data_IF_562795462356
#
_entry.id   IF_562795462356
#
_cell.length_a   1.000
_cell.length_b   1.000
_cell.length_c   1.000
_cell.angle_alpha   90.00
_cell.angle_beta   90.00
_cell.angle_gamma   90.00
#
_symmetry.space_group_name_H-M   'P 1'
#
loop_
_entity.id
_entity.type
_entity.pdbx_description
1 polymer ?
#
# COMPACT_ATOMS: atom_id res chain seq x y z
N UNK A 1 11.97 -9.00 21.08
CA UNK A 1 10.59 -8.73 21.45
C UNK A 1 9.65 -9.08 20.48
N UNK A 2 8.72 -9.60 21.02
CA UNK A 2 7.78 -10.24 20.37
C UNK A 2 6.55 -9.79 20.55
N UNK A 3 5.67 -9.60 19.21
CA UNK A 3 4.37 -8.94 18.86
C UNK A 3 3.32 -9.79 19.43
N UNK A 4 2.04 -10.08 19.66
CA UNK A 4 1.19 -10.96 19.30
C UNK A 4 0.48 -10.11 18.48
N UNK A 5 0.18 -10.35 17.62
CA UNK A 5 -0.97 -9.42 16.61
C UNK A 5 -1.87 -10.37 16.21
N UNK A 6 -3.19 -10.03 17.04
CA UNK A 6 -4.28 -10.76 16.36
C UNK A 6 -4.94 -10.78 14.55
N UNK A 7 -4.17 -11.81 13.92
CA UNK A 7 -4.75 -11.43 13.04
C UNK A 7 -6.32 -11.51 12.72
N UNK A 8 -7.05 -10.14 12.41
CA UNK A 8 -8.31 -10.74 11.64
C UNK A 8 -8.71 -11.95 10.80
N UNK A 9 -10.20 -11.67 10.20
CA UNK A 9 -10.36 -12.67 9.82
C UNK A 9 -10.00 -12.32 8.11
N UNK A 10 -9.59 -13.14 7.28
CA UNK A 10 -9.11 -12.95 5.43
C UNK A 10 -9.72 -12.20 5.31
N UNK A 11 -9.80 -10.41 4.90
CA UNK A 11 -10.43 -9.48 4.41
C UNK A 11 -10.38 -9.53 2.57
N UNK A 12 -11.44 -10.40 2.35
CA UNK A 12 -11.76 -10.24 0.98
C UNK A 12 -11.05 -8.77 -0.11
N UNK A 13 -10.25 -8.79 -0.56
CA UNK A 13 -10.03 -7.83 -1.64
C UNK A 13 -10.61 -7.75 -2.86
N UNK A 14 -11.52 -6.50 -3.53
CA UNK A 14 -11.80 -6.64 -4.57
C UNK A 14 -10.60 -5.69 -5.22
N UNK A 15 -10.45 -6.31 -6.46
CA UNK A 15 -9.21 -5.28 -7.33
C UNK A 15 -10.33 -4.75 -8.52
N UNK A 16 -10.11 -3.24 -8.50
CA UNK A 16 -10.30 -1.81 -8.66
C UNK A 16 -8.97 -1.31 -9.43
N UNK A 17 -9.38 -0.19 -10.82
CA UNK A 17 -8.53 -0.06 -11.22
C UNK A 17 -8.75 1.74 -11.66
N UNK A 18 -7.99 2.49 -10.96
CA UNK A 18 -8.22 3.96 -11.11
C UNK A 18 -7.22 4.41 -10.31
N UNK A 19 -7.58 6.08 -10.07
CA UNK A 19 -6.82 6.71 -8.75
C UNK A 19 -7.36 6.52 -7.69
N UNK A 20 -6.50 6.48 -6.72
CA UNK A 20 -6.46 5.92 -5.69
C UNK A 20 -5.23 6.58 -4.71
N UNK A 21 -6.34 7.05 -2.79
CA UNK A 21 -4.90 7.50 -2.56
C UNK A 21 -4.75 6.28 -1.34
N UNK A 22 -3.40 5.90 -1.59
CA UNK A 22 -2.78 4.73 -0.87
C UNK A 22 -2.12 5.10 0.84
N UNK A 23 -2.98 4.64 2.06
CA UNK A 23 -2.87 4.97 3.42
C UNK A 23 -1.40 5.41 3.89
N UNK A 24 -0.81 3.70 3.72
CA UNK A 24 0.43 3.77 4.12
C UNK A 24 1.30 2.56 3.43
N UNK A 25 2.20 3.01 2.22
CA UNK A 25 3.44 2.09 1.67
C UNK A 25 4.78 1.92 2.36
N UNK A 26 5.50 1.08 2.40
CA UNK A 26 6.20 1.18 2.38
C UNK A 26 7.41 0.81 1.28
N UNK A 27 8.09 1.93 0.59
CA UNK A 27 8.74 2.27 -0.48
C UNK A 27 10.26 2.09 -0.23
N UNK A 28 11.02 1.67 -1.73
CA UNK A 28 12.43 2.47 -1.57
C UNK A 28 12.26 3.39 -2.72
N UNK A 29 13.94 4.37 -2.17
CA UNK A 29 13.64 5.51 -3.19
C UNK A 29 13.02 5.35 -4.85
N UNK A 30 13.28 4.72 -5.20
CA UNK A 30 13.09 4.51 -6.78
C UNK A 30 11.87 4.05 -7.08
N UNK A 31 10.97 3.42 -6.05
CA UNK A 31 9.38 3.63 -6.25
C UNK A 31 8.62 4.94 -6.16
N UNK A 32 9.76 5.90 -5.46
CA UNK A 32 8.96 7.33 -5.25
C UNK A 32 8.79 7.79 -6.51
N UNK A 33 8.41 7.67 -7.55
CA UNK A 33 8.68 7.79 -9.12
C UNK A 33 7.45 7.90 -9.48
N UNK A 34 6.75 6.54 -8.94
CA UNK A 34 5.13 6.01 -9.31
C UNK A 34 4.16 7.14 -8.30
N UNK A 35 4.73 7.65 -7.75
CA UNK A 35 3.14 8.48 -7.27
C UNK A 35 3.57 10.08 -7.98
N UNK A 36 2.23 10.54 -8.18
CA UNK A 36 2.27 12.07 -8.60
C UNK A 36 1.95 12.67 -7.27
N UNK A 37 1.61 12.52 -6.12
CA UNK A 37 1.75 13.17 -4.96
C UNK A 37 1.85 12.50 -3.73
N UNK A 38 2.35 12.74 -2.84
CA UNK A 38 3.02 12.07 -1.49
C UNK A 38 3.40 12.73 -0.14
N UNK A 39 3.02 12.23 0.60
CA UNK A 39 3.17 12.85 2.19
C UNK A 39 4.52 11.47 2.89
N UNK A 40 5.59 11.79 3.18
CA UNK A 40 6.66 11.53 4.10
C UNK A 40 5.76 10.75 5.15
N UNK A 41 5.68 9.77 5.75
CA UNK A 41 4.88 9.56 6.79
C UNK A 41 6.47 9.20 7.45
N UNK A 42 7.31 8.32 7.55
CA UNK A 42 8.38 7.72 8.04
C UNK A 42 9.61 8.03 6.78
N UNK A 43 10.98 7.80 7.13
CA UNK A 43 12.02 7.89 6.44
C UNK A 43 13.35 7.33 6.92
N UNK A 44 13.90 6.11 6.63
CA UNK A 44 14.95 5.58 6.98
C UNK A 44 16.08 5.44 5.61
N UNK A 45 16.52 4.82 6.40
CA UNK A 45 18.39 5.08 4.99
C UNK A 45 17.32 3.73 3.85
N UNK A 46 17.22 2.94 4.46
CA UNK A 46 16.43 1.65 3.19
C UNK A 46 15.09 2.47 2.91
N UNK A 47 14.10 2.75 3.40
CA UNK A 47 12.67 2.77 2.78
C UNK A 47 12.14 3.82 3.48
N UNK A 48 11.10 4.53 2.58
CA UNK A 48 10.23 5.52 2.92
C UNK A 48 8.96 4.66 3.30
N UNK A 49 8.23 5.29 4.26
CA UNK A 49 6.59 5.02 4.35
C UNK A 49 5.79 6.12 3.91
N UNK A 50 5.62 6.03 3.13
CA UNK A 50 4.58 7.17 2.22
C UNK A 50 2.86 7.00 2.16
N UNK A 51 2.25 7.94 2.17
CA UNK A 51 0.84 8.19 1.87
C UNK A 51 0.89 8.68 0.40
N UNK A 52 -0.46 8.35 -0.22
CA UNK A 52 0.14 9.19 -1.75
C UNK A 52 -1.18 8.74 -2.47
N UNK A 53 -1.08 9.26 -3.68
CA UNK A 53 -1.94 8.70 -5.07
C UNK A 53 -1.00 8.60 -6.39
N UNK A 54 -0.58 7.54 -7.19
CA UNK A 54 -0.17 7.03 -8.30
C UNK A 54 -0.33 8.34 -8.88
N UNK A 55 0.72 7.72 -9.79
CA UNK A 55 0.68 9.30 -11.29
C UNK A 55 0.08 9.05 -12.32
N UNK A 56 -0.35 7.56 -12.44
CA UNK A 56 -1.32 7.02 -13.01
C UNK A 56 -2.32 6.13 -12.69
N UNK A 57 -2.95 5.55 -13.75
CA UNK A 57 -4.15 4.78 -13.22
C UNK A 57 -3.60 3.62 -13.23
N UNK A 58 -3.78 2.67 -11.96
CA UNK A 58 -3.06 1.65 -11.52
C UNK A 58 -4.27 0.54 -10.94
N UNK A 59 -3.83 -0.62 -10.91
CA UNK A 59 -4.55 -1.96 -10.35
C UNK A 59 -4.25 -1.60 -9.51
N UNK A 60 -5.14 -1.42 -8.18
CA UNK A 60 -5.19 -1.40 -7.07
C UNK A 60 -6.03 -2.73 -6.05
N UNK A 61 -5.57 -3.60 -5.12
CA UNK A 61 -6.97 -4.14 -3.98
C UNK A 61 -7.41 -3.39 -3.18
N UNK A 62 -8.28 -2.85 -3.08
CA UNK A 62 -9.29 -2.31 -2.41
C UNK A 62 -9.63 -3.56 -1.11
N UNK A 63 -9.50 -2.92 -0.02
CA UNK A 63 -9.37 -3.88 1.25
C UNK A 63 -10.85 -3.00 2.12
N UNK A 64 -11.86 -3.46 2.39
CA UNK A 64 -12.86 -2.64 3.45
C UNK A 64 -12.17 -2.90 4.81
N UNK A 65 -11.61 -2.60 5.48
CA UNK A 65 -11.22 -2.64 7.49
C UNK A 65 -12.09 -1.92 8.21
N UNK A 66 -11.91 -2.22 9.56
CA UNK A 66 -13.38 -1.80 10.19
C UNK A 66 -13.05 -0.47 10.52
N UNK A 67 -11.73 0.06 10.23
CA UNK A 67 -11.24 1.37 10.65
C UNK A 67 -11.24 2.11 8.98
N UNK A 68 -11.86 1.67 8.08
CA UNK A 68 -11.88 2.33 6.50
C UNK A 68 -11.77 1.60 5.66
N UNK A 69 -11.14 2.27 4.22
CA UNK A 69 -10.70 1.77 3.50
C UNK A 69 -9.71 1.90 2.78
N UNK A 70 -8.62 0.75 2.68
CA UNK A 70 -7.29 1.12 2.12
C UNK A 70 -7.13 -0.13 1.16
N UNK A 71 -6.61 1.21 0.03
CA UNK A 71 -6.16 0.45 -1.68
C UNK A 71 -4.47 0.20 -1.61
N UNK A 72 -3.91 -0.45 -1.97
CA UNK A 72 -2.64 -1.26 -2.46
C UNK A 72 -2.69 -1.41 -3.54
N UNK A 73 -1.36 -0.73 -3.84
CA UNK A 73 -1.60 -1.54 -5.60
C UNK A 73 -0.93 -2.19 -5.76
N UNK A 74 -1.60 -3.28 -6.78
CA UNK A 74 -0.71 -4.08 -7.37
C UNK A 74 0.69 -4.93 -7.14
N UNK A 75 1.34 -4.07 -8.06
CA UNK A 75 2.93 -3.60 -7.84
C UNK A 75 3.52 -3.69 -6.69
N UNK A 76 3.00 -3.38 -5.38
CA UNK A 76 3.45 -3.28 -4.19
C UNK A 76 3.44 -4.76 -3.77
N UNK A 77 1.99 -5.50 -3.31
CA UNK A 77 1.34 -6.66 -3.27
C UNK A 77 2.17 -8.06 -3.89
N UNK A 78 2.93 -7.66 -5.24
CA UNK A 78 3.60 -8.32 -6.17
C UNK A 78 4.91 -9.09 -5.73
N UNK A 79 5.36 -7.78 -5.57
CA UNK A 79 6.88 -7.65 -4.42
C UNK A 79 6.68 -8.31 -3.26
N UNK A 80 6.00 -8.11 -2.19
CA UNK A 80 5.75 -9.02 -1.24
C UNK A 80 5.40 -10.53 -0.60
N UNK A 81 5.73 -11.08 -2.44
CA UNK A 81 5.30 -12.22 -2.15
C UNK A 81 4.24 -12.96 -1.99
N UNK A 82 2.90 -11.67 -1.60
CA UNK A 82 1.63 -12.53 -1.18
C UNK A 82 0.87 -13.14 -1.96
N UNK A 83 1.19 -12.67 -3.39
CA UNK A 83 0.57 -13.56 -4.42
C UNK A 83 0.80 -14.48 -5.28
N UNK A 84 1.89 -15.49 -4.45
CA UNK A 84 2.04 -17.05 -4.91
C UNK A 84 1.19 -17.90 -4.40
#
# INVERSE_FOLDING_TARGET
>A
MFQIVTLSEIAGSKIVRGRFTSPFIQVTLEDVCKFASYEILAATMRYLILRGEPRDEEICHRFDIVSGTLYVPEWYLRRSLLLE
#
